data_IF_803403062058
#
_entry.id   IF_803403062058
#
_cell.length_a   1.000
_cell.length_b   1.000
_cell.length_c   1.000
_cell.angle_alpha   90.00
_cell.angle_beta   90.00
_cell.angle_gamma   90.00
#
_symmetry.space_group_name_H-M   'P 1'
#
loop_
_entity.id
_entity.type
_entity.pdbx_description
1 polymer ?
#
# COMPACT_ATOMS: atom_id res chain seq x y z
N UNK A 1 2.73 25.92 -7.60
CA UNK A 1 2.60 25.12 -6.11
C UNK A 1 1.67 24.08 -6.23
N UNK A 2 0.85 23.93 -7.21
CA UNK A 2 -0.16 22.97 -7.36
C UNK A 2 0.49 21.28 -8.27
N UNK A 3 1.93 21.67 -8.79
CA UNK A 3 1.89 20.93 -9.81
C UNK A 3 3.15 19.65 -8.82
N UNK A 4 3.61 20.40 -7.56
CA UNK A 4 3.61 19.41 -6.31
C UNK A 4 3.05 18.67 -5.68
N UNK A 5 2.31 19.12 -5.66
CA UNK A 5 0.65 18.58 -5.31
C UNK A 5 0.29 17.02 -6.12
N UNK A 6 0.37 17.84 -7.08
CA UNK A 6 0.06 16.99 -8.43
C UNK A 6 0.83 15.89 -8.75
N UNK A 7 1.96 15.97 -9.16
CA UNK A 7 3.41 14.65 -8.98
C UNK A 7 3.72 13.89 -7.43
N UNK A 8 3.16 14.07 -6.51
CA UNK A 8 2.67 13.57 -5.24
C UNK A 8 1.61 12.56 -5.62
N UNK A 9 0.12 13.29 -6.11
CA UNK A 9 -0.81 12.33 -5.84
C UNK A 9 -0.35 11.10 -7.05
N UNK A 10 0.44 11.56 -8.26
CA UNK A 10 0.49 10.71 -9.46
C UNK A 10 1.39 9.23 -8.91
N UNK A 11 2.49 9.96 -7.65
CA UNK A 11 3.31 8.80 -7.36
C UNK A 11 2.40 8.02 -6.50
N UNK A 12 1.21 8.42 -5.62
CA UNK A 12 0.67 7.36 -4.57
C UNK A 12 -0.70 7.10 -5.32
N UNK A 13 -0.99 7.39 -6.57
CA UNK A 13 -1.68 6.56 -7.72
C UNK A 13 -1.16 5.85 -8.16
N UNK A 14 0.29 5.65 -8.63
CA UNK A 14 1.00 4.54 -9.31
C UNK A 14 1.50 3.66 -8.38
N UNK A 15 1.72 3.61 -7.27
CA UNK A 15 1.63 3.09 -5.99
C UNK A 15 0.29 2.37 -5.11
N UNK A 16 -0.94 2.67 -5.61
CA UNK A 16 -2.23 2.20 -5.71
C UNK A 16 -2.08 1.35 -6.21
N UNK A 17 -1.83 1.47 -7.82
CA UNK A 17 -2.34 0.55 -9.09
C UNK A 17 -1.14 -1.04 -8.70
N UNK A 18 -0.11 -0.36 -8.24
CA UNK A 18 1.41 -1.78 -7.39
C UNK A 18 0.35 -2.35 -6.62
N UNK A 19 -0.61 -1.91 -5.73
CA UNK A 19 -0.83 -2.46 -4.73
C UNK A 19 -2.00 -3.45 -5.45
N UNK A 20 -2.75 -2.56 -6.27
CA UNK A 20 -4.11 -3.76 -7.01
C UNK A 20 -3.54 -4.55 -7.56
N UNK A 21 -2.23 -4.27 -8.37
CA UNK A 21 -1.63 -5.58 -9.17
C UNK A 21 -1.27 -6.54 -8.11
N UNK A 22 -0.73 -5.54 -6.65
CA UNK A 22 -0.11 -7.29 -6.11
C UNK A 22 -1.18 -7.93 -5.06
N UNK A 23 -2.69 -7.49 -5.47
CA UNK A 23 -4.14 -8.25 -4.95
C UNK A 23 -4.49 -8.94 -6.40
N UNK A 24 -4.00 -8.75 -7.11
CA UNK A 24 -4.53 -9.27 -8.45
C UNK A 24 -3.51 -11.03 -8.50
N UNK A 25 -2.31 -10.41 -8.35
CA UNK A 25 -1.11 -11.27 -8.43
C UNK A 25 -1.23 -12.64 -7.17
N UNK A 26 -1.55 -11.65 -6.49
CA UNK A 26 -1.64 -13.05 -5.11
C UNK A 26 -2.57 -14.21 -5.42
N UNK A 27 -3.78 -14.19 -6.09
CA UNK A 27 -5.00 -14.94 -7.00
C UNK A 27 -4.68 -16.07 -8.30
N UNK A 28 -3.91 -15.30 -8.52
CA UNK A 28 -3.15 -15.95 -9.91
C UNK A 28 -2.17 -17.00 -9.49
N UNK A 29 -2.02 -18.19 -9.77
CA UNK A 29 -1.22 -18.78 -9.93
C UNK A 29 0.17 -18.30 -10.82
N UNK A 30 1.18 -17.56 -10.71
CA UNK A 30 1.54 -16.32 -11.35
C UNK A 30 3.14 -16.99 -10.54
N UNK A 31 4.20 -17.31 -11.22
CA UNK A 31 5.74 -17.56 -10.75
C UNK A 31 6.52 -16.26 -9.87
N UNK A 32 7.18 -16.52 -8.83
CA UNK A 32 7.65 -15.50 -8.76
C UNK A 32 9.07 -15.11 -9.38
N UNK A 33 9.43 -16.07 -9.92
CA UNK A 33 11.01 -15.92 -11.08
C UNK A 33 10.21 -14.64 -12.39
N UNK A 34 8.93 -14.67 -12.66
CA UNK A 34 8.83 -13.60 -13.41
C UNK A 34 9.68 -12.03 -13.34
N UNK A 35 10.46 -11.60 -13.45
CA UNK A 35 10.95 -10.38 -12.96
C UNK A 35 9.78 -9.47 -13.12
N UNK A 36 8.85 -8.79 -13.39
CA UNK A 36 7.68 -8.19 -13.04
C UNK A 36 7.00 -8.58 -11.96
N UNK A 37 6.67 -9.69 -11.63
CA UNK A 37 5.98 -10.14 -10.78
C UNK A 37 7.29 -10.15 -9.28
N UNK A 38 8.30 -10.31 -9.49
CA UNK A 38 9.46 -10.04 -8.47
C UNK A 38 9.82 -8.34 -7.90
N UNK A 39 9.51 -7.44 -9.14
CA UNK A 39 9.98 -6.25 -9.25
C UNK A 39 8.47 -5.60 -8.26
N UNK A 40 7.34 -6.61 -8.32
CA UNK A 40 6.02 -6.17 -7.65
C UNK A 40 6.26 -5.92 -6.11
N UNK A 41 6.87 -7.25 -5.83
CA UNK A 41 7.06 -7.93 -4.82
C UNK A 41 8.46 -6.62 -3.78
N UNK A 42 9.39 -6.53 -4.51
CA UNK A 42 10.28 -5.85 -3.99
C UNK A 42 9.96 -3.91 -3.73
N UNK A 43 8.61 -3.58 -4.78
CA UNK A 43 8.48 -2.00 -4.35
C UNK A 43 7.38 -2.28 -3.25
N UNK A 44 6.24 -3.43 -2.94
CA UNK A 44 5.60 -3.19 -2.10
C UNK A 44 5.74 -3.90 -1.09
N UNK A 45 6.74 -4.81 -1.10
CA UNK A 45 6.76 -5.37 0.66
C UNK A 45 7.35 -4.40 1.60
N UNK A 46 8.26 -3.70 0.97
CA UNK A 46 8.63 -2.46 2.12
C UNK A 46 7.55 -1.84 3.00
N UNK A 47 6.46 -1.78 1.97
CA UNK A 47 5.34 -0.68 3.16
C UNK A 47 4.46 -2.37 3.75
N UNK A 48 4.35 -3.03 2.82
CA UNK A 48 3.18 -4.49 3.32
C UNK A 48 4.10 -5.03 4.63
N UNK A 49 5.04 -5.55 4.40
CA UNK A 49 5.93 -6.13 5.42
C UNK A 49 5.53 -5.56 7.21
N UNK A 50 5.74 -4.03 7.38
CA UNK A 50 5.32 -4.05 8.39
C UNK A 50 4.19 -3.64 8.86
N UNK A 51 3.09 -3.66 8.33
CA UNK A 51 1.60 -3.62 7.94
C UNK A 51 1.38 -4.90 8.09
N UNK A 52 1.82 -5.67 7.99
CA UNK A 52 1.30 -7.21 7.77
C UNK A 52 2.08 -7.63 9.08
N UNK A 53 3.19 -7.33 9.97
CA UNK A 53 3.34 -7.72 10.55
C UNK A 53 2.82 -7.07 12.11
N UNK A 54 2.52 -5.63 12.10
CA UNK A 54 1.92 -5.13 13.05
C UNK A 54 -0.18 -5.32 12.98
N UNK A 55 -0.42 -6.32 11.86
CA UNK A 55 -1.70 -6.82 11.70
C UNK A 55 -1.69 -8.12 12.61
N UNK A 56 -0.38 -8.94 12.45
CA UNK A 56 -0.59 -10.71 12.63
C UNK A 56 0.03 -10.31 14.30
N UNK A 57 0.55 -9.42 14.81
CA UNK A 57 0.97 -8.84 16.60
C UNK A 57 -0.32 -8.33 17.17
N UNK A 58 -1.00 -7.93 16.84
CA UNK A 58 -2.29 -7.60 17.07
C UNK A 58 -3.15 -8.57 17.72
N UNK A 59 -3.44 -8.45 19.05
CA UNK A 59 -4.62 -9.30 19.45
C UNK A 59 -5.79 -9.51 18.75
N UNK A 60 -6.04 -8.95 18.27
CA UNK A 60 -7.38 -8.88 17.38
C UNK A 60 -7.31 -9.94 15.95
N UNK A 61 -6.36 -10.01 15.55
CA UNK A 61 -6.18 -11.48 14.62
C UNK A 61 -5.26 -12.00 14.72
N UNK A 62 -4.73 -12.10 16.09
CA UNK A 62 -3.68 -13.11 15.81
C UNK A 62 -4.25 -14.43 16.27
N UNK A 63 -3.82 -15.40 15.69
CA UNK A 63 -4.20 -17.11 15.78
C UNK A 63 -5.92 -17.12 15.21
N UNK A 64 -6.39 -15.97 14.57
CA UNK A 64 -7.61 -16.29 13.60
C UNK A 64 -7.14 -16.97 12.37
N UNK A 65 -8.26 -18.03 11.92
CA UNK A 65 -7.78 -17.80 10.48
C UNK A 65 -7.41 -17.09 9.06
N UNK A 66 -7.98 -15.58 9.61
CA UNK A 66 -7.98 -14.39 9.02
C UNK A 66 -6.51 -14.41 8.93
N UNK A 67 -5.63 -14.24 9.79
CA UNK A 67 -4.27 -14.09 9.82
C UNK A 67 -3.35 -14.80 8.44
N UNK A 68 -4.09 -15.95 8.08
CA UNK A 68 -3.39 -16.52 6.29
C UNK A 68 -3.90 -15.41 5.60
N UNK A 69 -4.97 -15.03 5.63
CA UNK A 69 -5.25 -13.74 4.64
C UNK A 69 -4.54 -12.49 4.48
N UNK A 70 -3.98 -12.30 3.49
CA UNK A 70 -2.82 -10.73 3.45
C UNK A 70 -4.22 -9.47 3.34
N UNK A 71 -3.95 -8.90 4.96
CA UNK A 71 -5.26 -7.94 4.56
C UNK A 71 -4.53 -6.88 4.53
N UNK A 72 -2.89 -7.08 4.64
CA UNK A 72 -2.12 -5.69 4.62
C UNK A 72 -2.07 -4.83 3.61
N UNK A 73 -2.55 -5.27 2.49
CA UNK A 73 -2.90 -3.74 1.18
C UNK A 73 -3.89 -3.40 1.27
N UNK A 74 -5.35 -3.97 1.86
CA UNK A 74 -5.91 -2.99 2.27
C UNK A 74 -5.99 -1.55 3.46
N UNK A 75 -5.05 -2.25 4.18
CA UNK A 75 -4.63 -0.78 5.06
C UNK A 75 -3.69 -0.38 4.88
N UNK A 76 -2.99 -0.57 3.56
CA UNK A 76 -2.16 0.04 2.82
C UNK A 76 -3.12 1.28 2.13
N UNK A 77 -4.19 1.13 1.57
CA UNK A 77 -5.12 1.54 0.88
C UNK A 77 -5.63 2.77 1.51
N UNK A 78 -5.83 2.27 3.07
CA UNK A 78 -6.57 3.22 4.04
C UNK A 78 -5.37 4.21 4.29
N UNK A 79 -4.50 3.76 4.34
CA UNK A 79 -3.28 4.65 4.73
C UNK A 79 -2.86 5.43 3.90
N UNK A 80 -2.99 5.02 2.43
CA UNK A 80 -2.43 5.56 1.53
C UNK A 80 -3.69 7.27 1.13
N UNK A 81 -4.99 7.04 0.94
CA UNK A 81 -5.93 7.91 1.64
C UNK A 81 -5.91 8.90 2.22
N UNK A 82 -5.67 8.82 3.52
CA UNK A 82 -5.37 9.14 4.89
C UNK A 82 -3.65 10.44 4.90
N UNK A 83 -2.95 9.75 4.04
CA UNK A 83 -1.79 10.27 3.60
C UNK A 83 -1.85 11.79 2.87
N UNK A 84 -2.64 11.03 1.80
CA UNK A 84 -3.37 11.95 0.53
C UNK A 84 -4.36 13.10 0.98
N UNK A 85 -4.66 12.89 1.76
CA UNK A 85 -5.98 14.05 2.78
C UNK A 85 -4.83 14.94 4.01
N UNK A 86 -3.70 14.59 4.27
CA UNK A 86 -3.06 15.20 5.66
C UNK A 86 -1.93 16.00 4.63
N UNK A 87 -1.08 15.63 3.22
CA UNK A 87 -0.61 16.38 2.46
C UNK A 87 -1.71 17.40 1.78
N UNK A 88 -2.70 17.11 1.32
CA UNK A 88 -3.31 18.08 0.73
C UNK A 88 -3.63 19.75 1.97
N UNK A 89 -3.99 19.03 3.28
CA UNK A 89 -4.43 19.94 4.40
C UNK A 89 -2.71 20.78 4.95
N UNK A 90 -1.63 20.27 4.88
CA UNK A 90 -0.69 20.60 5.33
C UNK A 90 -0.01 21.49 4.25
N UNK A 91 -0.43 21.30 2.92
CA UNK A 91 0.38 21.98 2.09
C UNK A 91 -0.99 23.22 1.99
N UNK A 92 -2.31 23.49 2.11
CA UNK A 92 -3.30 24.34 2.24
C UNK A 92 -2.75 25.64 3.13
N UNK A 93 -2.12 24.95 4.69
CA UNK A 93 -2.00 25.58 5.70
C UNK A 93 -1.12 26.35 5.33
N UNK A 94 0.00 25.89 4.65
CA UNK A 94 1.04 27.20 4.18
C UNK A 94 1.34 28.27 3.86
N UNK A 95 -0.31 28.12 2.42
CA UNK A 95 -0.64 29.15 1.60
C UNK A 95 -1.23 30.08 1.60
N UNK A 96 -1.88 30.17 2.98
CA UNK A 96 -2.82 31.37 3.36
C UNK A 96 -1.60 32.41 3.76
#
# INVERSE_FOLDING_TARGET
MDAVLYAIDWVLKIFEFALIARVLISWLPVSRYNKAVDLLYTITEPVLAPIRKMLNQSRLLNNSMLSMIDFSPIVAFILIGVLRRVIYILFNMFYF
#
